data_IF_659365737359
#
_entry.id   IF_659365737359
#
_cell.length_a   1.000
_cell.length_b   1.000
_cell.length_c   1.000
_cell.angle_alpha   90.00
_cell.angle_beta   90.00
_cell.angle_gamma   90.00
#
_symmetry.space_group_name_H-M   'P 1'
#
loop_
_entity.id
_entity.type
_entity.pdbx_description
1 polymer ?
#
# COMPACT_ATOMS: atom_id res chain seq x y z
N UNK A 1 -22.02 5.96 -0.90
CA UNK A 1 -21.50 6.08 0.11
C UNK A 1 -20.31 5.06 0.78
N UNK A 2 -19.19 5.92 1.31
CA UNK A 2 -18.04 5.62 2.09
C UNK A 2 -18.30 5.66 3.65
N UNK A 3 -17.22 4.57 3.53
CA UNK A 3 -16.38 4.76 4.98
C UNK A 3 -15.51 5.78 5.27
N UNK A 4 -15.08 6.66 6.12
CA UNK A 4 -13.77 7.12 6.58
C UNK A 4 -13.41 6.17 8.09
N UNK A 5 -12.51 6.25 7.37
CA UNK A 5 -11.34 4.96 8.20
C UNK A 5 -11.17 5.79 9.61
N UNK A 6 -11.69 5.27 10.67
CA UNK A 6 -11.89 5.33 12.31
C UNK A 6 -12.22 6.48 12.32
N UNK A 7 -13.73 6.16 11.57
CA UNK A 7 -15.00 7.56 12.01
C UNK A 7 -15.90 6.91 11.00
N UNK A 8 -17.20 7.81 10.94
CA UNK A 8 -18.15 7.19 10.24
C UNK A 8 -18.22 6.90 8.81
N UNK A 9 -19.82 6.44 8.37
CA UNK A 9 -20.20 6.35 6.81
C UNK A 9 -20.08 7.92 6.45
N UNK A 10 -20.08 8.24 5.18
CA UNK A 10 -20.41 9.36 4.83
C UNK A 10 -21.51 9.20 3.09
N UNK A 11 -22.25 9.70 2.68
CA UNK A 11 -23.41 9.93 1.98
C UNK A 11 -22.90 11.41 0.76
N UNK A 12 -22.20 11.21 0.07
CA UNK A 12 -22.14 12.55 -1.11
C UNK A 12 -23.60 12.64 -1.80
N UNK A 13 -24.25 14.16 -1.29
CA UNK A 13 -25.16 14.35 -1.44
C UNK A 13 -25.24 15.42 -2.68
N UNK A 14 -24.19 16.21 -2.58
CA UNK A 14 -24.09 17.08 -4.10
C UNK A 14 -22.55 17.44 -4.34
N UNK A 15 -21.88 17.32 -5.45
CA UNK A 15 -20.93 17.40 -6.04
C UNK A 15 -20.92 19.04 -6.73
N UNK A 16 -19.98 20.09 -6.43
CA UNK A 16 -19.68 21.44 -6.81
C UNK A 16 -18.48 21.31 -7.46
N UNK A 17 -19.22 21.60 -8.82
CA UNK A 17 -17.50 21.63 -9.70
C UNK A 17 -17.35 23.24 -10.02
N UNK A 18 -16.41 23.51 -10.92
CA UNK A 18 -16.11 25.19 -11.13
C UNK A 18 -16.12 24.89 -12.77
N UNK A 19 -15.86 26.31 -13.26
CA UNK A 19 -16.42 26.15 -14.93
C UNK A 19 -15.67 25.29 -15.53
N UNK A 20 -14.51 24.60 -15.40
CA UNK A 20 -14.10 23.44 -16.39
C UNK A 20 -15.14 22.07 -16.25
N UNK A 21 -15.67 22.29 -14.94
CA UNK A 21 -16.57 20.78 -14.99
C UNK A 21 -15.63 19.96 -13.58
N UNK A 22 -14.57 20.26 -13.20
CA UNK A 22 -13.82 19.74 -12.39
C UNK A 22 -14.45 19.68 -10.94
N UNK A 23 -14.60 18.68 -10.00
CA UNK A 23 -15.07 18.84 -8.51
C UNK A 23 -14.15 19.72 -7.80
N UNK A 24 -14.74 20.91 -6.86
CA UNK A 24 -14.13 21.60 -5.85
C UNK A 24 -14.66 21.31 -4.69
N UNK A 25 -15.97 20.91 -4.39
CA UNK A 25 -16.44 20.64 -3.02
C UNK A 25 -17.38 19.63 -3.09
N UNK A 26 -17.31 18.05 -1.98
CA UNK A 26 -18.25 17.41 -2.09
C UNK A 26 -19.07 17.55 -0.78
N UNK A 27 -20.39 17.76 -0.79
CA UNK A 27 -20.98 17.98 0.38
C UNK A 27 -21.93 16.60 0.84
N UNK A 28 -21.21 16.04 2.21
CA UNK A 28 -21.91 14.82 2.17
C UNK A 28 -22.60 15.02 3.33
N UNK A 29 -23.57 14.21 3.78
CA UNK A 29 -23.83 13.91 4.97
C UNK A 29 -23.27 12.46 6.04
N UNK A 30 -23.05 12.54 7.23
CA UNK A 30 -22.60 11.85 7.75
C UNK A 30 -23.71 10.60 8.46
N UNK A 31 -23.56 9.51 8.02
CA UNK A 31 -24.62 8.29 9.12
C UNK A 31 -23.73 7.66 9.88
N UNK A 32 -24.58 8.03 11.41
CA UNK A 32 -24.18 7.73 12.16
C UNK A 32 -24.31 5.76 12.14
N UNK A 33 -23.37 5.02 12.90
CA UNK A 33 -23.04 3.74 13.10
C UNK A 33 -24.50 3.06 13.86
N UNK A 34 -24.97 3.77 14.39
CA UNK A 34 -26.11 3.07 14.89
C UNK A 34 -27.26 3.33 14.60
N UNK A 35 -27.71 3.83 12.87
CA UNK A 35 -28.52 4.25 12.23
C UNK A 35 -28.75 2.81 11.58
N UNK A 36 -27.99 1.56 11.51
CA UNK A 36 -28.05 -0.03 11.37
C UNK A 36 -28.30 0.33 9.35
N UNK A 37 -26.97 0.28 8.84
CA UNK A 37 -27.22 0.58 7.56
C UNK A 37 -26.24 -0.45 6.57
N UNK A 38 -26.48 -0.58 5.27
CA UNK A 38 -25.67 -1.44 4.41
C UNK A 38 -24.43 -0.75 4.80
N UNK A 39 -23.08 -1.78 4.43
CA UNK A 39 -21.85 -1.85 4.75
C UNK A 39 -21.43 -0.93 3.61
N UNK A 40 -20.39 0.02 3.57
CA UNK A 40 -19.54 0.66 2.53
C UNK A 40 -18.95 -0.15 1.95
N UNK A 41 -19.01 -0.15 0.39
CA UNK A 41 -18.09 -0.99 -0.50
C UNK A 41 -16.58 -0.81 -0.18
N UNK A 42 -16.21 0.44 0.46
CA UNK A 42 -14.42 0.79 0.77
C UNK A 42 -14.38 1.49 1.84
N UNK A 43 -13.29 1.84 2.27
CA UNK A 43 -13.52 3.06 3.17
C UNK A 43 -12.14 3.62 2.65
N UNK A 44 -11.52 5.20 2.76
CA UNK A 44 -10.72 5.62 2.53
C UNK A 44 -10.28 6.66 3.83
N UNK A 45 -9.09 7.15 3.36
CA UNK A 45 -8.39 7.75 4.29
C UNK A 45 -8.88 9.67 3.88
N UNK A 46 -8.62 10.35 5.10
CA UNK A 46 -9.56 11.66 5.18
C UNK A 46 -8.26 11.98 6.54
N UNK A 47 -8.11 13.55 6.29
CA UNK A 47 -7.70 14.37 7.04
C UNK A 47 -8.98 15.57 7.51
N UNK A 48 -9.08 16.18 8.88
CA UNK A 48 -9.89 16.90 8.95
C UNK A 48 -9.54 18.61 8.77
N UNK A 49 -10.53 19.35 7.75
CA UNK A 49 -9.50 20.69 7.65
C UNK A 49 -9.10 21.47 8.90
N UNK A 50 -9.38 21.29 10.05
CA UNK A 50 -8.99 22.12 11.18
C UNK A 50 -7.75 21.48 11.94
N UNK A 51 -7.60 20.34 11.76
CA UNK A 51 -5.89 20.00 12.21
C UNK A 51 -5.37 19.29 11.37
N UNK A 52 -5.83 19.37 10.02
CA UNK A 52 -4.66 18.98 9.20
C UNK A 52 -3.85 20.16 8.82
N UNK A 53 -2.30 19.74 8.64
CA UNK A 53 -1.07 20.28 8.42
C UNK A 53 -0.97 20.22 6.96
N UNK A 54 -0.62 21.30 5.89
CA UNK A 54 -0.19 21.83 5.00
C UNK A 54 1.72 20.93 4.81
N UNK A 55 2.11 20.31 3.98
CA UNK A 55 3.37 19.59 3.79
C UNK A 55 3.37 19.41 1.84
N UNK A 56 4.97 19.82 1.96
CA UNK A 56 5.00 19.38 0.46
C UNK A 56 5.49 17.72 0.44
N UNK A 57 5.39 16.90 -0.78
CA UNK A 57 5.50 15.54 -0.79
C UNK A 57 6.10 15.87 -2.02
N UNK A 58 7.22 14.69 -2.20
CA UNK A 58 8.54 14.20 -3.40
C UNK A 58 7.61 13.10 -3.63
N UNK A 59 7.68 12.80 -4.82
CA UNK A 59 7.35 11.45 -5.41
C UNK A 59 8.49 11.05 -6.62
N UNK A 60 8.84 10.15 -6.87
CA UNK A 60 10.20 9.62 -7.23
C UNK A 60 9.35 8.59 -8.05
N UNK A 61 10.07 8.98 -9.75
CA UNK A 61 10.08 7.77 -10.88
C UNK A 61 11.12 7.55 -11.17
N UNK A 62 11.25 6.74 -12.36
CA UNK A 62 12.42 6.07 -12.77
C UNK A 62 13.01 7.48 -13.39
N UNK A 63 14.08 7.87 -13.31
CA UNK A 63 14.78 9.05 -13.94
C UNK A 63 14.83 8.81 -15.60
N UNK A 64 15.33 7.88 -16.01
CA UNK A 64 15.19 7.41 -17.28
C UNK A 64 13.79 6.99 -18.23
N UNK A 65 13.42 7.48 -19.41
CA UNK A 65 12.60 6.64 -20.03
C UNK A 65 12.62 5.16 -20.36
N UNK A 66 14.09 5.55 -20.59
CA UNK A 66 14.37 3.57 -21.10
C UNK A 66 15.29 3.20 -20.29
N UNK A 67 15.43 1.40 -20.43
CA UNK A 67 15.80 0.68 -19.32
C UNK A 67 17.24 1.03 -19.49
N UNK A 68 17.92 0.91 -20.48
CA UNK A 68 19.43 1.20 -20.90
C UNK A 68 19.48 2.55 -21.55
N UNK A 69 20.15 3.91 -20.90
CA UNK A 69 20.28 4.84 -21.42
C UNK A 69 21.26 5.33 -21.92
N UNK A 70 21.37 5.55 -23.40
CA UNK A 70 22.93 5.92 -24.68
C UNK A 70 23.72 6.67 -23.72
N UNK A 71 25.33 6.58 -23.08
CA UNK A 71 25.97 7.66 -23.12
C UNK A 71 26.49 9.09 -23.78
N UNK A 72 25.67 8.74 -24.51
CA UNK A 72 25.93 10.25 -25.91
C UNK A 72 24.85 10.84 -26.20
N UNK A 73 23.63 10.28 -25.45
CA UNK A 73 22.37 10.54 -25.88
C UNK A 73 21.10 10.98 -24.49
N UNK A 74 21.87 10.64 -23.08
CA UNK A 74 21.09 10.38 -21.76
C UNK A 74 20.47 11.25 -21.30
N UNK A 75 20.56 12.84 -21.74
CA UNK A 75 19.77 13.95 -21.53
C UNK A 75 18.60 14.01 -22.28
N UNK A 76 18.59 13.56 -23.32
CA UNK A 76 16.99 13.38 -24.02
C UNK A 76 16.40 12.41 -23.98
N UNK A 77 16.54 11.22 -22.78
CA UNK A 77 16.03 9.84 -22.50
C UNK A 77 15.72 10.23 -20.89
N UNK A 78 15.86 11.57 -20.06
CA UNK A 78 15.89 12.18 -18.76
C UNK A 78 13.74 12.16 -18.85
N UNK A 79 13.49 11.33 -17.65
CA UNK A 79 12.27 11.78 -17.36
C UNK A 79 11.75 12.73 -16.94
N UNK A 80 11.34 13.60 -17.48
CA UNK A 80 10.45 15.27 -16.86
C UNK A 80 9.50 14.88 -15.97
N UNK A 81 9.24 13.97 -15.75
CA UNK A 81 7.96 13.49 -14.40
C UNK A 81 8.73 12.65 -13.45
N UNK A 82 10.29 13.04 -13.32
CA UNK A 82 11.15 11.49 -12.60
C UNK A 82 11.18 12.18 -11.31
N UNK A 83 10.66 13.54 -11.38
CA UNK A 83 10.40 14.33 -9.59
C UNK A 83 9.08 14.85 -10.09
N UNK A 84 7.83 14.54 -9.32
CA UNK A 84 6.29 14.81 -9.00
C UNK A 84 6.83 15.88 -7.66
N UNK A 85 6.37 16.92 -7.35
CA UNK A 85 6.51 18.14 -6.23
C UNK A 85 4.61 18.20 -5.94
N UNK A 86 3.92 18.01 -5.29
CA UNK A 86 2.81 18.06 -4.34
C UNK A 86 2.86 19.49 -3.22
N UNK A 87 2.98 20.57 -3.38
CA UNK A 87 3.54 21.34 -2.31
C UNK A 87 2.13 21.76 -1.33
N UNK A 88 1.12 21.12 -1.30
CA UNK A 88 -0.34 21.22 -0.85
C UNK A 88 -0.94 19.95 -0.22
N UNK A 89 0.04 19.03 0.15
CA UNK A 89 -0.74 17.63 0.29
C UNK A 89 -1.23 18.10 2.06
N UNK A 90 -2.19 17.40 2.57
CA UNK A 90 -2.22 17.32 3.98
C UNK A 90 -2.29 16.40 4.57
N UNK A 91 -1.82 16.34 5.80
CA UNK A 91 -1.64 15.43 6.63
C UNK A 91 -2.49 15.70 7.99
N UNK A 92 -2.27 14.86 8.94
CA UNK A 92 -2.87 14.95 10.23
C UNK A 92 -1.84 15.41 10.88
N UNK A 93 -2.50 16.45 12.26
CA UNK A 93 -1.23 17.39 12.65
C UNK A 93 -0.39 16.21 14.10
N UNK A 94 -1.07 14.90 14.01
CA UNK A 94 -0.61 13.62 15.06
C UNK A 94 1.10 13.50 14.20
N UNK A 95 1.13 13.97 13.01
CA UNK A 95 2.19 13.60 12.55
C UNK A 95 3.63 14.54 13.59
N UNK A 96 3.16 15.65 14.04
CA UNK A 96 4.42 16.08 14.61
C UNK A 96 4.34 15.82 15.85
N UNK A 97 4.03 14.67 16.24
CA UNK A 97 4.38 13.76 17.46
C UNK A 97 5.41 13.10 17.61
N UNK A 98 4.93 12.10 18.17
CA UNK A 98 6.01 10.70 18.69
C UNK A 98 6.79 10.23 16.77
N UNK A 99 6.07 10.79 15.88
CA UNK A 99 6.08 10.50 14.44
C UNK A 99 6.79 11.42 13.72
N UNK A 100 7.26 12.33 14.20
CA UNK A 100 8.35 13.47 14.03
C UNK A 100 9.48 12.96 14.41
N UNK A 101 9.86 12.64 15.53
CA UNK A 101 10.93 12.27 16.47
C UNK A 101 11.55 10.98 15.91
N UNK A 102 10.21 9.97 15.40
CA UNK A 102 10.77 8.79 14.46
C UNK A 102 11.57 9.03 13.21
N UNK A 103 10.84 10.11 12.59
CA UNK A 103 10.89 10.56 11.00
C UNK A 103 12.16 11.38 11.19
N UNK A 104 12.84 11.98 12.14
CA UNK A 104 14.10 13.08 12.03
C UNK A 104 15.27 12.36 12.53
N UNK A 105 15.00 10.98 13.13
CA UNK A 105 16.11 9.74 12.96
C UNK A 105 15.87 8.75 11.90
N UNK A 106 15.49 9.26 11.08
CA UNK A 106 15.36 8.64 9.23
C UNK A 106 14.46 7.43 9.55
N UNK A 107 13.47 7.62 10.47
CA UNK A 107 12.22 6.54 9.97
C UNK A 107 11.51 7.04 9.07
N UNK A 108 10.71 5.79 8.57
CA UNK A 108 9.89 6.21 7.66
C UNK A 108 8.32 5.82 8.24
N UNK A 109 7.56 7.09 7.78
CA UNK A 109 6.26 6.74 8.43
C UNK A 109 5.59 6.51 7.25
N UNK A 110 3.98 5.14 6.98
CA UNK A 110 3.54 5.08 6.28
C UNK A 110 2.01 6.23 6.04
N UNK A 111 2.01 6.82 5.24
CA UNK A 111 1.07 7.10 4.65
C UNK A 111 -0.04 6.30 4.25
N UNK A 112 -1.68 6.18 4.98
CA UNK A 112 -2.39 5.59 4.46
C UNK A 112 -2.76 5.04 3.77
N UNK A 113 -3.18 4.29 2.66
CA UNK A 113 -3.17 3.89 1.10
C UNK A 113 -2.55 4.71 0.40
N UNK A 114 -1.54 5.45 0.68
CA UNK A 114 -0.32 5.71 -0.23
C UNK A 114 0.90 5.33 -0.47
N UNK A 115 1.55 5.17 0.58
CA UNK A 115 3.11 5.03 0.81
C UNK A 115 3.64 5.10 1.95
N UNK A 116 4.93 4.79 1.84
CA UNK A 116 6.33 5.07 2.91
C UNK A 116 6.87 6.14 2.88
N UNK A 117 6.53 6.60 3.58
CA UNK A 117 7.67 8.59 3.40
C UNK A 117 8.51 8.64 4.52
N UNK A 118 9.34 9.58 4.18
CA UNK A 118 10.67 9.79 4.88
C UNK A 118 10.78 11.29 4.69
N UNK A 119 11.23 11.69 6.25
CA UNK A 119 11.41 13.05 5.65
C UNK A 119 12.90 13.23 4.86
N UNK A 120 12.79 14.76 4.75
CA UNK A 120 14.02 14.99 3.57
C UNK A 120 14.68 16.39 4.31
N UNK A 121 15.59 16.35 3.79
CA UNK A 121 16.73 17.27 5.12
C UNK A 121 16.24 18.52 4.36
N UNK A 122 15.47 19.38 3.79
CA UNK A 122 15.16 20.38 3.05
C UNK A 122 13.52 20.99 3.83
N UNK A 123 13.69 19.95 5.12
CA UNK A 123 12.12 20.48 6.04
C UNK A 123 13.08 21.70 6.74
N UNK A 124 12.08 22.18 7.45
CA UNK A 124 12.79 23.11 8.36
C UNK A 124 11.41 22.87 9.70
N UNK A 125 12.38 22.88 10.62
CA UNK A 125 11.13 22.46 11.99
C UNK A 125 11.60 23.63 12.74
N UNK A 126 12.26 25.06 12.87
CA UNK A 126 12.32 25.73 13.17
C UNK A 126 11.38 26.54 13.70
N UNK A 127 10.93 27.41 14.53
CA UNK A 127 9.72 27.97 14.73
C UNK A 127 9.72 29.52 13.63
N UNK A 128 8.67 29.46 13.45
CA UNK A 128 9.15 31.02 12.23
C UNK A 128 9.10 30.79 10.52
N UNK A 129 9.84 29.03 10.02
CA UNK A 129 9.45 28.84 8.85
C UNK A 129 9.55 27.54 9.01
N UNK A 130 8.30 26.75 9.70
CA UNK A 130 7.96 25.34 9.78
C UNK A 130 7.67 24.96 7.95
N UNK A 131 8.04 24.03 7.88
CA UNK A 131 7.96 23.23 6.40
C UNK A 131 8.42 21.86 6.56
N UNK A 132 7.65 21.24 5.97
CA UNK A 132 8.15 19.54 5.93
C UNK A 132 7.90 19.25 5.01
N UNK A 133 8.87 18.61 4.55
CA UNK A 133 9.24 17.89 2.82
C UNK A 133 9.21 16.40 3.17
N UNK A 134 8.23 15.89 2.67
CA UNK A 134 8.24 14.29 2.63
C UNK A 134 8.70 13.30 1.15
N UNK A 135 9.78 12.78 1.40
CA UNK A 135 10.14 11.75 -0.13
C UNK A 135 9.17 10.31 -0.08
N UNK A 136 8.56 10.34 -0.75
CA UNK A 136 7.85 9.30 -1.13
C UNK A 136 9.19 7.86 -1.48
N UNK A 137 9.22 6.73 -0.94
CA UNK A 137 10.02 6.03 -0.44
C UNK A 137 9.52 4.28 -1.33
N UNK A 138 8.51 4.12 -1.17
CA UNK A 138 7.90 2.80 -1.63
C UNK A 138 6.25 2.97 -1.40
N UNK A 139 5.82 2.58 -3.22
CA UNK A 139 4.18 2.72 -3.38
C UNK A 139 3.89 1.62 -2.34
N UNK A 140 2.28 1.75 -1.95
CA UNK A 140 1.87 0.49 -1.83
C UNK A 140 1.22 -0.35 -3.11
N UNK A 141 1.15 -1.38 -3.29
CA UNK A 141 1.03 -2.29 -4.04
C UNK A 141 0.09 -2.31 -4.56
N UNK A 142 -0.49 -2.20 -5.55
CA UNK A 142 -2.12 -2.07 -5.86
C UNK A 142 -2.68 -3.86 -6.13
N UNK A 143 -3.48 -3.86 -5.49
CA UNK A 143 -4.04 -5.49 -6.17
C UNK A 143 -4.29 -5.56 -7.60
N UNK A 144 -3.86 -6.28 -8.30
CA UNK A 144 -4.15 -6.38 -9.71
C UNK A 144 -5.42 -6.30 -10.03
N UNK A 145 -5.93 -5.66 -11.51
CA UNK A 145 -8.04 -5.81 -11.75
C UNK A 145 -7.88 -7.18 -11.65
N UNK A 146 -8.74 -7.40 -10.92
CA UNK A 146 -9.35 -8.76 -11.26
C UNK A 146 -10.08 -8.65 -13.12
N UNK A 147 -10.00 -9.46 -13.60
CA UNK A 147 -10.85 -9.46 -15.19
C UNK A 147 -12.01 -9.54 -14.60
N UNK A 148 -12.79 -8.73 -15.01
CA UNK A 148 -14.49 -8.79 -14.37
C UNK A 148 -15.28 -8.91 -15.72
N UNK A 149 -15.60 -10.32 -15.94
CA UNK A 149 -16.79 -10.06 -17.07
C UNK A 149 -17.97 -9.70 -16.87
N UNK A 150 -18.06 -9.07 -17.20
CA UNK A 150 -19.75 -8.57 -17.40
C UNK A 150 -20.56 -8.07 -16.02
N UNK A 151 -20.87 -6.40 -15.99
CA UNK A 151 -22.00 -5.61 -16.63
C UNK A 151 -21.98 -4.11 -16.68
N UNK A 152 -22.79 -3.45 -17.17
CA UNK A 152 -23.05 -2.56 -17.37
C UNK A 152 -23.76 -1.57 -16.70
N UNK A 153 -23.12 -1.63 -15.14
CA UNK A 153 -23.60 -0.57 -14.21
C UNK A 153 -23.12 0.29 -13.02
N UNK A 154 -22.77 0.94 -12.74
CA UNK A 154 -21.71 1.94 -11.75
C UNK A 154 -20.29 2.03 -12.14
N UNK A 155 -20.37 2.99 -12.88
CA UNK A 155 -18.89 3.84 -13.02
C UNK A 155 -18.69 5.55 -12.64
N UNK A 156 -19.23 5.48 -11.00
CA UNK A 156 -18.96 6.63 -10.55
C UNK A 156 -18.47 6.39 -8.81
N UNK A 157 -17.09 5.64 -8.67
CA UNK A 157 -16.42 5.01 -7.90
C UNK A 157 -15.02 5.56 -7.64
N UNK A 158 -14.33 5.98 -8.83
CA UNK A 158 -12.64 6.42 -8.98
C UNK A 158 -12.95 7.54 -10.00
N UNK A 159 -13.55 8.66 -9.06
CA UNK A 159 -13.32 9.98 -10.01
C UNK A 159 -12.33 11.20 -9.36
N UNK A 160 -11.81 10.40 -8.20
CA UNK A 160 -11.29 11.21 -7.49
C UNK A 160 -9.44 11.24 -7.27
N UNK A 161 -9.23 9.92 -7.82
CA UNK A 161 -7.66 9.34 -8.14
C UNK A 161 -6.84 9.57 -9.13
N UNK A 162 -7.90 9.67 -10.63
CA UNK A 162 -8.04 10.09 -11.72
C UNK A 162 -7.30 11.05 -12.39
N UNK A 163 -7.19 12.41 -11.77
CA UNK A 163 -7.32 13.98 -12.24
C UNK A 163 -6.36 14.38 -11.84
N UNK A 164 -5.50 13.95 -11.08
CA UNK A 164 -3.96 14.96 -10.51
C UNK A 164 -2.76 13.23 -11.10
N UNK A 165 -3.69 11.89 -11.23
CA UNK A 165 -2.23 10.85 -11.05
C UNK A 165 -2.38 9.93 -12.23
N UNK A 166 -3.34 10.35 -13.15
CA UNK A 166 -3.81 9.09 -14.22
C UNK A 166 -3.34 9.68 -15.80
N UNK A 167 -3.54 11.10 -16.07
CA UNK A 167 -2.51 11.24 -17.14
C UNK A 167 -1.32 10.52 -17.79
N UNK A 168 -0.67 9.95 -16.99
CA UNK A 168 1.02 9.34 -16.91
C UNK A 168 0.72 7.93 -16.92
N UNK A 169 0.03 7.21 -16.36
CA UNK A 169 0.25 5.77 -16.51
C UNK A 169 -0.59 4.94 -17.13
N UNK A 170 -1.14 5.52 -18.68
CA UNK A 170 -2.34 5.40 -19.43
C UNK A 170 -1.44 5.41 -20.91
N UNK A 171 -0.24 5.63 -20.53
CA UNK A 171 0.34 5.42 -22.55
C UNK A 171 1.52 4.57 -22.20
N UNK A 172 1.93 3.58 -21.17
CA UNK A 172 2.74 2.76 -21.72
C UNK A 172 2.27 0.91 -22.06
N UNK A 173 1.11 0.93 -21.73
CA UNK A 173 0.68 -0.53 -21.87
C UNK A 173 0.18 -0.79 -22.95
N UNK A 174 0.38 0.06 -24.42
CA UNK A 174 -0.31 -0.23 -25.66
C UNK A 174 0.54 -0.19 -26.53
N UNK A 175 2.07 -1.09 -26.44
CA UNK A 175 2.84 -2.44 -27.07
C UNK A 175 3.24 -3.00 -27.06
N UNK A 176 2.49 -4.22 -26.65
CA UNK A 176 2.72 -5.58 -26.69
C UNK A 176 1.47 -6.70 -27.02
N UNK A 177 0.71 -6.29 -28.21
CA UNK A 177 0.20 -7.17 -28.74
C UNK A 177 0.93 -8.30 -29.63
N UNK A 178 1.44 -9.32 -28.96
CA UNK A 178 1.87 -10.34 -29.10
C UNK A 178 2.49 -11.60 -28.29
N UNK A 179 1.92 -12.39 -27.21
CA UNK A 179 2.13 -13.51 -26.70
C UNK A 179 1.17 -14.23 -25.79
N UNK A 180 -0.03 -14.50 -26.46
CA UNK A 180 -1.09 -15.16 -25.51
C UNK A 180 -0.98 -16.23 -25.66
N UNK A 181 -0.16 -17.63 -26.70
CA UNK A 181 0.03 -18.75 -26.40
C UNK A 181 0.50 -18.95 -25.35
N UNK A 182 1.84 -18.43 -24.90
CA UNK A 182 2.78 -18.98 -23.97
C UNK A 182 2.49 -18.99 -22.41
N UNK A 183 1.77 -18.57 -21.56
CA UNK A 183 1.52 -18.41 -20.41
C UNK A 183 0.29 -19.36 -20.49
N UNK A 184 -1.12 -19.85 -21.28
CA UNK A 184 -1.73 -20.41 -20.85
C UNK A 184 -1.22 -21.83 -20.91
N UNK A 185 0.16 -22.21 -21.99
CA UNK A 185 0.99 -23.79 -22.25
C UNK A 185 1.59 -24.32 -21.04
N UNK A 186 2.54 -22.79 -20.06
CA UNK A 186 3.20 -23.05 -19.31
C UNK A 186 2.15 -23.15 -17.80
N UNK A 187 1.35 -22.80 -17.74
CA UNK A 187 -0.13 -22.83 -16.77
C UNK A 187 0.14 -24.60 -16.54
N UNK A 188 -0.51 -24.54 -17.67
CA UNK A 188 -1.28 -25.82 -18.02
C UNK A 188 -0.19 -27.08 -17.51
N UNK A 189 1.50 -26.52 -18.28
CA UNK A 189 2.22 -27.39 -17.62
C UNK A 189 2.38 -27.96 -16.40
N UNK A 190 2.66 -26.60 -15.97
CA UNK A 190 2.74 -26.87 -14.10
C UNK A 190 1.53 -27.26 -13.44
N UNK A 191 0.35 -27.18 -13.57
CA UNK A 191 -0.43 -27.76 -13.26
C UNK A 191 -0.64 -29.39 -13.90
N UNK A 192 -0.23 -30.01 -14.67
CA UNK A 192 0.08 -30.99 -15.35
C UNK A 192 0.97 -32.01 -14.45
N UNK A 193 2.11 -31.26 -14.37
CA UNK A 193 3.09 -31.50 -13.50
C UNK A 193 3.14 -31.47 -11.90
N UNK A 194 1.91 -30.82 -11.19
CA UNK A 194 1.40 -30.69 -9.49
C UNK A 194 0.26 -32.03 -9.44
N UNK A 195 -0.27 -32.53 -10.78
CA UNK A 195 -1.06 -33.14 -10.70
C UNK A 195 -0.53 -34.86 -10.60
N UNK A 196 0.71 -34.57 -11.46
CA UNK A 196 1.93 -36.03 -11.54
C UNK A 196 1.94 -36.05 -10.87
N UNK A 197 2.70 -35.06 -9.61
CA UNK A 197 3.15 -35.06 -8.69
C UNK A 197 2.05 -35.80 -7.53
N UNK A 198 0.98 -35.29 -7.82
CA UNK A 198 -0.03 -35.71 -7.00
C UNK A 198 -0.17 -36.90 -6.55
N UNK A 199 0.23 -37.61 -7.99
CA UNK A 199 -0.47 -38.95 -8.06
C UNK A 199 1.07 -39.97 -7.81
N UNK A 200 2.08 -39.65 -7.30
CA UNK A 200 3.39 -40.29 -6.47
C UNK A 200 3.17 -40.77 -4.80
N UNK A 201 3.16 -41.88 -4.72
CA UNK A 201 2.93 -42.12 -3.73
C UNK A 201 3.84 -41.73 -2.30
N UNK A 202 2.95 -41.22 -0.94
CA UNK A 202 4.07 -40.33 -0.35
C UNK A 202 5.17 -40.70 0.30
N UNK A 203 5.55 -41.85 0.16
CA UNK A 203 6.98 -42.31 0.01
C UNK A 203 8.19 -42.20 -0.90
N UNK A 204 7.46 -42.03 -2.29
CA UNK A 204 7.97 -41.33 -3.30
C UNK A 204 8.90 -40.08 -3.15
N UNK A 205 7.97 -39.21 -2.71
CA UNK A 205 8.46 -37.92 -2.83
C UNK A 205 9.23 -37.51 -1.71
N UNK A 206 10.23 -38.28 -1.02
CA UNK A 206 11.26 -37.65 -0.11
C UNK A 206 12.53 -38.76 -0.75
N UNK A 207 12.56 -39.14 -1.59
CA UNK A 207 13.32 -40.09 -2.37
C UNK A 207 14.60 -39.04 -3.18
N UNK A 208 13.25 -37.77 -3.80
CA UNK A 208 14.48 -36.97 -4.56
C UNK A 208 14.59 -35.78 -3.85
N UNK A 209 14.24 -35.61 -2.75
CA UNK A 209 15.01 -34.38 -2.03
C UNK A 209 16.32 -34.54 -1.28
N UNK A 210 17.75 -34.87 -2.16
CA UNK A 210 19.00 -35.09 -1.83
C UNK A 210 19.48 -34.00 -0.90
N UNK A 211 19.26 -32.83 -1.11
CA UNK A 211 19.30 -31.19 -0.31
C UNK A 211 19.53 -31.04 0.74
N UNK A 212 17.73 -31.45 1.44
CA UNK A 212 17.20 -31.29 2.71
C UNK A 212 17.37 -32.72 3.73
N UNK A 213 17.80 -33.81 3.16
CA UNK A 213 17.73 -34.88 4.11
C UNK A 213 19.25 -36.03 3.58
N UNK A 214 20.51 -36.44 4.80
CA UNK A 214 21.11 -36.98 4.52
C UNK A 214 21.35 -38.51 4.73
N UNK A 215 20.45 -38.97 5.39
CA UNK A 215 19.91 -40.71 5.48
C UNK A 215 18.34 -40.57 5.53
N UNK A 216 18.18 -42.06 5.04
CA UNK A 216 17.13 -43.05 5.17
C UNK A 216 16.94 -44.18 4.96
N UNK A 217 16.02 -44.67 5.60
CA UNK A 217 15.76 -46.40 5.73
C UNK A 217 15.37 -47.25 4.59
N UNK A 218 15.39 -48.10 4.80
CA UNK A 218 15.26 -49.27 4.14
C UNK A 218 13.68 -49.43 3.68
N UNK A 219 12.47 -48.59 3.99
CA UNK A 219 11.54 -48.11 3.34
C UNK A 219 11.27 -46.86 3.12
N UNK A 220 12.58 -46.05 2.92
CA UNK A 220 12.60 -44.53 2.27
C UNK A 220 12.15 -43.33 2.95
N UNK A 221 12.32 -43.68 4.47
CA UNK A 221 11.66 -41.79 5.25
C UNK A 221 12.92 -41.66 5.54
N UNK A 222 12.86 -40.15 5.48
CA UNK A 222 14.02 -39.43 6.02
C UNK A 222 14.33 -40.10 7.67
N UNK A 223 15.67 -40.42 8.55
CA UNK A 223 16.24 -40.55 9.52
C UNK A 223 17.06 -39.54 10.04
N UNK A 224 16.82 -38.96 11.20
CA UNK A 224 17.87 -37.83 11.77
C UNK A 224 17.93 -38.48 12.89
N UNK A 225 19.29 -39.14 13.50
CA UNK A 225 19.68 -39.48 14.55
C UNK A 225 19.53 -38.89 15.87
N UNK A 226 18.36 -39.46 16.78
CA UNK A 226 18.34 -39.16 17.78
C UNK A 226 19.48 -39.67 18.97
N UNK A 227 20.20 -38.44 19.58
CA UNK A 227 21.23 -38.35 20.66
C UNK A 227 21.05 -37.11 21.25
N UNK A 228 20.74 -37.41 22.79
CA UNK A 228 20.50 -37.22 23.70
C UNK A 228 20.45 -35.62 24.38
N UNK A 229 19.49 -35.73 25.37
CA UNK A 229 19.11 -34.80 26.49
C UNK A 229 20.41 -34.44 27.35
N UNK A 230 20.47 -33.65 27.70
CA UNK A 230 20.87 -32.94 28.72
C UNK A 230 20.30 -31.52 29.92
N UNK A 231 20.20 -31.44 30.99
CA UNK A 231 18.89 -30.51 31.37
C UNK A 231 19.89 -29.49 31.95
N UNK A 232 19.18 -28.23 31.90
CA UNK A 232 18.85 -26.61 32.69
C UNK A 232 20.13 -25.65 32.48
N UNK A 233 19.73 -24.62 32.28
CA UNK A 233 19.76 -23.75 33.41
C UNK A 233 19.11 -22.16 32.56
N UNK A 234 18.14 -22.17 33.26
CA UNK A 234 16.43 -20.92 32.98
C UNK A 234 17.50 -20.02 33.73
N UNK A 235 17.75 -18.89 32.61
CA UNK A 235 17.83 -17.66 32.79
C UNK A 235 16.77 -16.49 31.70
N UNK A 236 15.85 -16.64 32.96
CA UNK A 236 14.78 -15.78 32.13
C UNK A 236 14.70 -14.15 32.45
N UNK A 237 15.28 -13.78 31.35
CA UNK A 237 15.07 -12.08 31.24
C UNK A 237 13.36 -11.48 30.75
N UNK A 238 12.59 -12.05 31.80
CA UNK A 238 11.55 -11.26 31.87
C UNK A 238 11.95 -9.68 31.16
N UNK A 239 11.74 -9.68 30.01
CA UNK A 239 11.08 -8.00 29.56
C UNK A 239 9.81 -8.18 29.99
N UNK A 240 9.17 -6.97 30.56
CA UNK A 240 8.16 -6.93 31.19
C UNK A 240 7.51 -6.36 29.61
N UNK A 241 6.21 -7.03 29.06
CA UNK A 241 5.89 -6.10 28.21
C UNK A 241 4.46 -5.86 28.90
N UNK A 242 4.94 -4.43 28.94
CA UNK A 242 3.51 -3.01 29.48
C UNK A 242 2.55 -3.74 28.47
N UNK A 243 1.20 -3.88 28.57
CA UNK A 243 0.10 -3.54 27.26
C UNK A 243 0.42 -2.37 26.89
N UNK A 244 0.35 -1.94 26.05
CA UNK A 244 0.04 -0.29 25.47
C UNK A 244 -1.62 -0.67 25.14
N UNK A 245 -2.41 -0.48 26.18
CA UNK A 245 -3.90 -0.05 26.22
C UNK A 245 -4.11 1.27 25.32
N UNK A 246 -4.23 1.10 24.27
CA UNK A 246 -4.37 1.85 22.69
C UNK A 246 -6.25 1.93 23.26
N UNK A 247 -6.71 2.87 24.59
CA UNK A 247 -7.65 3.21 24.75
C UNK A 247 -7.87 4.73 23.77
N UNK A 248 -8.02 4.12 22.23
CA UNK A 248 -8.99 4.61 21.39
C UNK A 248 -10.50 5.13 22.21
N UNK A 249 -10.10 6.77 22.54
CA UNK A 249 -11.20 7.39 22.69
C UNK A 249 -11.97 7.13 21.42
N UNK A 250 -13.07 6.92 21.47
CA UNK A 250 -14.28 7.19 20.45
C UNK A 250 -14.12 8.90 19.69
N UNK A 251 -14.01 8.73 18.37
CA UNK A 251 -14.24 10.36 17.79
C UNK A 251 -16.10 10.37 17.99
N UNK A 252 -16.53 10.54 19.36
CA UNK A 252 -17.89 10.73 19.50
C UNK A 252 -17.75 12.55 19.14
N UNK A 253 -18.02 13.31 17.79
CA UNK A 253 -18.44 14.53 18.26
C UNK A 253 -19.29 15.07 17.03
N UNK A 254 -20.94 15.68 17.63
CA UNK A 254 -21.47 15.61 16.38
C UNK A 254 -22.13 17.14 15.76
N UNK A 255 -20.71 17.69 15.59
CA UNK A 255 -21.12 19.17 14.86
C UNK A 255 -20.17 18.94 13.31
N UNK A 256 -21.15 19.17 12.41
CA UNK A 256 -20.48 19.29 11.26
C UNK A 256 -18.93 19.91 11.03
N UNK A 257 -18.56 19.28 10.80
CA UNK A 257 -16.66 18.93 10.03
C UNK A 257 -16.35 18.64 8.89
N UNK A 258 -16.31 19.89 7.91
CA UNK A 258 -15.80 19.96 6.79
C UNK A 258 -14.20 18.93 6.86
N UNK A 259 -14.29 18.14 6.11
CA UNK A 259 -13.16 17.47 5.77
C UNK A 259 -12.37 17.52 4.00
N UNK A 260 -11.40 17.79 3.79
CA UNK A 260 -10.28 18.13 3.11
C UNK A 260 -9.42 17.19 2.20
#
# INVERSE_FOLDING_TARGET
MVGLKYANKILCEEVVTNSTGEPTLLICRVIPDTEGGTKPKGTIQWVPKTSSICIETRIYNPLFTIEEPNDDTWEAELNNESEVVISDARVDASILTSHLDHATKGGAVQFERVGFFVLDKDSKLAEGNFKLVFNLTVNLKDSKPKEAGGSASDKVSTHIYTSILIPILHTQNRMQMGAGRSRKEEQAKQLAEKMAKMKLDPKEMFLHMTDLYSAFDSDGVPTHDAKVLHPLHHTLFIIHHTPYNIHHKPYHNTLGREAV
#
